data_IF_633778627600
#
_entry.id   IF_633778627600
#
_cell.length_a   1.000
_cell.length_b   1.000
_cell.length_c   1.000
_cell.angle_alpha   90.00
_cell.angle_beta   90.00
_cell.angle_gamma   90.00
#
_symmetry.space_group_name_H-M   'P 1'
#
loop_
_entity.id
_entity.type
_entity.pdbx_description
1 polymer ?
#
# COMPACT_ATOMS: atom_id res chain seq x y z
N UNK A 1 -17.21 -48.44 25.03
CA UNK A 1 -16.11 -48.50 24.24
C UNK A 1 -16.18 -47.55 22.92
N UNK A 2 -15.83 -46.28 23.09
CA UNK A 2 -14.51 -46.11 22.71
C UNK A 2 -13.81 -46.11 21.67
N UNK A 3 -13.05 -45.01 20.85
CA UNK A 3 -13.08 -43.99 20.74
C UNK A 3 -12.70 -43.53 18.96
N UNK A 4 -13.21 -42.80 18.17
CA UNK A 4 -12.99 -41.98 16.90
C UNK A 4 -13.75 -41.53 16.56
N UNK A 5 -13.47 -40.49 16.88
CA UNK A 5 -13.97 -38.60 16.97
C UNK A 5 -13.43 -37.53 17.11
N UNK A 6 -12.26 -37.22 17.51
CA UNK A 6 -11.63 -36.65 18.25
C UNK A 6 -10.62 -35.42 17.38
N UNK A 7 -10.13 -36.49 16.71
CA UNK A 7 -8.88 -35.98 15.56
C UNK A 7 -9.51 -34.77 14.17
N UNK A 8 -10.29 -35.04 13.68
CA UNK A 8 -10.71 -34.17 12.85
C UNK A 8 -11.90 -32.87 13.01
N UNK A 9 -12.14 -32.42 14.34
CA UNK A 9 -12.71 -31.29 14.51
C UNK A 9 -11.86 -30.13 14.58
N UNK A 10 -10.22 -30.57 14.97
CA UNK A 10 -9.54 -29.75 14.75
C UNK A 10 -8.45 -28.76 14.08
N UNK A 11 -8.63 -29.27 12.73
CA UNK A 11 -8.42 -28.80 11.29
C UNK A 11 -8.83 -28.25 10.55
N UNK A 12 -10.49 -28.38 11.01
CA UNK A 12 -11.31 -27.56 10.37
C UNK A 12 -11.73 -26.27 10.63
N UNK A 13 -11.18 -25.76 12.10
CA UNK A 13 -11.50 -24.63 12.65
C UNK A 13 -10.11 -23.77 12.28
N UNK A 14 -8.93 -24.06 11.58
CA UNK A 14 -7.48 -23.28 10.95
C UNK A 14 -7.74 -23.01 9.98
N UNK A 15 -8.50 -23.76 8.96
CA UNK A 15 -9.14 -23.21 7.38
C UNK A 15 -10.07 -22.18 7.24
N UNK A 16 -10.74 -22.25 8.28
CA UNK A 16 -11.96 -21.37 7.95
C UNK A 16 -11.55 -20.27 8.95
N UNK A 17 -10.66 -19.71 9.57
CA UNK A 17 -10.14 -18.04 10.01
C UNK A 17 -9.90 -17.61 8.76
N UNK A 18 -9.64 -18.36 7.90
CA UNK A 18 -8.62 -17.64 6.50
C UNK A 18 -9.94 -16.92 5.78
N UNK A 19 -11.10 -17.73 6.35
CA UNK A 19 -12.82 -16.82 5.39
C UNK A 19 -13.50 -16.36 6.07
N UNK A 20 -13.40 -15.64 6.94
CA UNK A 20 -14.19 -14.83 8.12
C UNK A 20 -13.68 -13.14 7.16
N UNK A 21 -13.26 -12.59 6.21
CA UNK A 21 -13.66 -11.43 5.73
C UNK A 21 -13.71 -11.18 3.94
N UNK A 22 -14.93 -12.49 3.79
CA UNK A 22 -15.58 -12.45 2.10
C UNK A 22 -16.86 -10.87 2.65
N UNK A 23 -15.77 -9.88 2.96
CA UNK A 23 -16.38 -8.47 2.59
C UNK A 23 -15.94 -8.14 1.80
N UNK A 24 -17.09 -8.23 0.25
CA UNK A 24 -16.27 -7.52 -1.00
C UNK A 24 -15.26 -7.09 -0.72
N UNK A 25 -14.13 -6.88 -1.13
CA UNK A 25 -12.90 -6.67 -0.89
C UNK A 25 -12.94 -6.30 -2.55
N UNK A 26 -13.24 -5.17 -2.77
CA UNK A 26 -13.05 -3.76 -4.03
C UNK A 26 -11.60 -3.62 -4.08
N UNK A 27 -10.43 -4.29 -3.40
CA UNK A 27 -9.47 -4.04 -3.48
C UNK A 27 -8.14 -4.88 -4.02
N UNK A 28 -7.80 -4.62 -4.76
CA UNK A 28 -6.09 -5.32 -5.54
C UNK A 28 -4.83 -4.76 -4.63
N UNK A 29 -4.70 -5.49 -3.97
CA UNK A 29 -3.21 -5.66 -3.06
C UNK A 29 -1.97 -5.42 -4.61
N UNK A 30 -1.20 -4.32 -4.53
CA UNK A 30 -0.43 -4.31 -5.70
C UNK A 30 1.14 -4.79 -4.83
N UNK A 31 2.14 -5.40 -4.75
CA UNK A 31 2.84 -6.04 -4.32
C UNK A 31 4.25 -5.29 -4.83
N UNK A 32 4.86 -4.71 -3.08
CA UNK A 32 5.53 -3.47 -3.66
C UNK A 32 7.15 -4.04 -3.40
N UNK A 33 7.94 -3.75 -4.35
CA UNK A 33 9.51 -4.92 -4.40
C UNK A 33 10.55 -3.86 -3.89
N UNK A 34 11.21 -4.08 -3.15
CA UNK A 34 12.20 -2.96 -2.59
C UNK A 34 13.39 -3.10 -3.88
N UNK A 35 13.79 -2.29 -3.85
CA UNK A 35 14.85 -2.17 -5.28
C UNK A 35 15.95 -1.84 -4.63
N UNK A 36 15.80 -0.54 -3.33
CA UNK A 36 17.24 -0.38 -2.61
C UNK A 36 16.18 -0.06 -1.01
N UNK A 37 17.79 0.45 -0.50
CA UNK A 37 17.27 0.29 1.00
C UNK A 37 15.97 1.81 1.64
N UNK A 38 15.69 2.51 0.11
CA UNK A 38 14.98 3.56 0.52
C UNK A 38 14.27 3.90 -0.88
N UNK A 39 14.10 2.60 -1.36
CA UNK A 39 13.71 2.95 -2.36
C UNK A 39 12.21 1.67 -2.66
N UNK A 40 11.25 1.44 -2.87
CA UNK A 40 10.28 0.48 -3.12
C UNK A 40 9.36 0.78 -4.98
N UNK A 41 9.50 -0.02 -5.73
CA UNK A 41 8.54 -0.19 -6.75
C UNK A 41 7.54 -1.40 -6.83
N UNK A 42 6.32 -0.53 -7.40
CA UNK A 42 5.40 -1.67 -7.44
C UNK A 42 4.84 -1.41 -9.13
N UNK A 43 4.67 -2.96 -9.46
CA UNK A 43 4.35 -2.52 -10.97
C UNK A 43 2.97 -2.94 -10.96
N UNK A 44 2.64 -2.04 -11.66
CA UNK A 44 0.52 -2.28 -12.02
C UNK A 44 0.45 -3.14 -13.21
N UNK A 45 -0.27 -4.32 -13.09
CA UNK A 45 -0.56 -5.11 -14.60
C UNK A 45 -1.37 -5.13 -14.98
N UNK A 46 -2.44 -4.47 -14.58
CA UNK A 46 -3.96 -4.19 -14.86
C UNK A 46 -4.21 -2.63 -15.29
N UNK A 47 -3.96 -2.03 -16.07
CA UNK A 47 -4.19 -0.62 -16.95
C UNK A 47 -5.61 -0.41 -16.41
N UNK A 48 -6.62 -1.08 -16.18
CA UNK A 48 -8.00 -0.32 -15.44
C UNK A 48 -7.87 0.03 -14.15
N UNK A 49 -6.90 -0.58 -13.21
CA UNK A 49 -6.57 0.11 -11.59
C UNK A 49 -5.90 1.38 -12.49
N UNK A 50 -5.14 1.90 -13.53
CA UNK A 50 -4.63 3.09 -13.23
C UNK A 50 -5.66 4.10 -13.74
N UNK A 51 -6.71 3.90 -14.66
CA UNK A 51 -7.74 4.31 -14.68
C UNK A 51 -8.51 4.74 -13.61
N UNK A 52 -9.33 3.51 -13.15
CA UNK A 52 -10.50 3.63 -12.61
C UNK A 52 -10.36 3.64 -11.40
N UNK A 53 -9.23 3.10 -10.87
CA UNK A 53 -9.36 2.86 -9.21
C UNK A 53 -8.37 3.88 -8.27
N UNK A 54 -8.88 4.20 -6.84
CA UNK A 54 -8.38 4.87 -6.19
C UNK A 54 -6.96 4.18 -5.36
N UNK A 55 -5.49 4.76 -5.26
CA UNK A 55 -4.67 3.98 -5.05
C UNK A 55 -4.59 4.47 -3.77
N UNK A 56 -4.62 3.56 -2.94
CA UNK A 56 -3.86 3.88 -0.95
C UNK A 56 -3.06 3.20 -0.96
N UNK A 57 -1.88 3.73 -0.12
CA UNK A 57 -0.42 3.02 0.35
C UNK A 57 -0.55 2.52 1.97
N UNK A 58 -0.57 1.44 2.12
CA UNK A 58 -0.30 1.35 4.02
C UNK A 58 0.94 1.31 4.17
N UNK A 59 1.35 2.09 5.49
CA UNK A 59 2.45 2.21 6.27
C UNK A 59 2.49 1.50 7.48
N UNK A 60 2.91 0.95 8.19
CA UNK A 60 3.27 0.36 9.00
C UNK A 60 4.73 -0.18 9.78
N UNK A 61 5.05 0.62 10.64
CA UNK A 61 6.16 -0.10 11.07
C UNK A 61 6.30 -0.01 12.71
N UNK A 62 7.60 -0.10 12.97
CA UNK A 62 8.66 0.30 14.91
C UNK A 62 8.29 1.70 15.05
N UNK A 63 8.14 2.79 14.12
CA UNK A 63 8.16 3.98 14.20
C UNK A 63 7.05 4.68 14.90
N UNK A 64 7.15 6.01 15.50
CA UNK A 64 6.07 6.65 16.24
C UNK A 64 4.89 6.81 15.23
N UNK A 65 3.57 6.85 15.53
CA UNK A 65 2.19 6.59 14.68
C UNK A 65 2.57 8.11 14.08
N UNK A 66 3.01 9.19 15.04
CA UNK A 66 2.90 10.46 14.93
C UNK A 66 3.88 11.11 13.34
N UNK A 67 4.93 10.24 13.69
CA UNK A 67 5.89 9.97 12.69
C UNK A 67 5.46 9.98 11.59
N UNK A 68 4.47 8.94 11.30
CA UNK A 68 4.08 8.21 9.98
C UNK A 68 3.09 9.46 9.41
N UNK A 69 2.15 10.16 10.33
CA UNK A 69 1.03 10.77 9.67
C UNK A 69 1.63 12.37 9.93
N UNK A 70 2.77 12.75 10.49
CA UNK A 70 2.89 14.28 10.43
C UNK A 70 4.26 14.12 9.29
N UNK A 71 5.03 13.44 9.69
CA UNK A 71 6.71 13.44 9.01
C UNK A 71 6.58 12.68 7.55
N UNK A 72 6.20 11.45 7.34
CA UNK A 72 6.39 10.69 6.47
C UNK A 72 5.87 10.59 5.04
N UNK A 73 4.23 11.65 5.02
CA UNK A 73 4.06 11.63 3.24
C UNK A 73 4.62 13.63 3.18
N UNK A 74 5.52 13.99 4.06
CA UNK A 74 6.45 15.44 3.72
C UNK A 74 7.61 14.79 2.81
N UNK A 75 8.26 13.90 4.20
CA UNK A 75 9.59 13.21 3.56
C UNK A 75 9.39 12.48 2.61
N UNK A 76 8.43 11.66 2.04
CA UNK A 76 8.48 10.38 1.24
C UNK A 76 8.38 10.74 -0.22
N UNK A 77 8.44 10.08 -1.52
CA UNK A 77 8.22 10.49 -2.52
C UNK A 77 8.02 9.65 -2.85
N UNK A 78 6.42 9.90 -4.48
CA UNK A 78 6.04 9.15 -5.18
C UNK A 78 5.58 9.04 -6.53
N UNK A 79 6.31 8.40 -8.00
CA UNK A 79 5.87 8.69 -9.21
C UNK A 79 6.55 7.53 -9.67
N UNK A 80 6.54 7.49 -10.83
CA UNK A 80 7.12 6.42 -11.28
C UNK A 80 8.20 6.10 -11.13
N UNK A 81 8.75 5.28 -11.89
CA UNK A 81 10.15 4.61 -11.66
C UNK A 81 11.55 5.05 -12.02
N UNK A 82 10.83 6.15 -13.41
CA UNK A 82 12.19 6.82 -13.97
C UNK A 82 11.98 7.85 -13.48
N UNK A 83 11.30 8.66 -12.83
CA UNK A 83 10.80 9.83 -12.42
C UNK A 83 11.71 9.89 -10.70
N UNK A 84 11.68 8.86 -10.25
CA UNK A 84 11.82 8.73 -8.53
C UNK A 84 13.08 9.70 -7.82
N UNK A 85 14.50 9.01 -8.72
CA UNK A 85 15.39 9.46 -9.03
C UNK A 85 15.71 10.67 -9.00
N UNK A 86 15.33 11.26 -10.05
CA UNK A 86 15.36 12.88 -10.50
C UNK A 86 14.83 13.41 -9.23
N UNK A 87 13.13 13.16 -9.05
CA UNK A 87 12.70 14.02 -7.88
C UNK A 87 13.70 14.21 -6.79
N UNK A 88 14.51 13.31 -6.52
CA UNK A 88 14.90 12.87 -5.13
C UNK A 88 16.22 13.92 -5.27
N UNK A 89 16.94 13.95 -6.48
CA UNK A 89 18.24 14.55 -6.93
C UNK A 89 17.87 15.87 -7.02
N UNK A 90 17.20 16.50 -7.45
CA UNK A 90 16.35 17.62 -7.89
C UNK A 90 15.40 18.47 -6.73
N UNK A 91 15.58 17.81 -5.50
CA UNK A 91 14.58 18.02 -4.46
C UNK A 91 13.25 18.58 -4.46
N UNK A 92 12.68 18.09 -6.08
CA UNK A 92 11.47 18.55 -5.89
C UNK A 92 9.97 17.44 -5.26
N UNK A 93 8.98 17.92 -5.32
CA UNK A 93 7.82 17.62 -4.75
C UNK A 93 7.65 15.92 -5.52
N UNK A 94 6.62 15.46 -4.88
CA UNK A 94 6.48 13.86 -5.41
C UNK A 94 4.43 14.24 -5.70
N UNK A 95 4.52 12.69 -6.08
CA UNK A 95 3.02 13.15 -6.21
C UNK A 95 1.98 13.23 -5.19
N UNK A 96 0.78 14.45 -5.08
CA UNK A 96 0.68 14.67 -3.82
C UNK A 96 -0.33 13.56 -2.92
N UNK A 97 -0.04 13.35 -1.59
CA UNK A 97 -0.90 12.14 -1.47
C UNK A 97 -1.32 12.54 -0.06
N UNK A 98 -2.48 12.12 0.52
CA UNK A 98 -3.27 13.07 1.71
C UNK A 98 -3.52 11.91 2.68
N UNK A 99 -3.02 11.82 3.96
CA UNK A 99 -3.16 11.03 5.39
C UNK A 99 -4.60 10.89 5.35
N UNK A 100 -5.10 9.36 5.54
CA UNK A 100 -6.26 9.19 6.10
C UNK A 100 -6.87 7.96 6.81
N UNK A 101 -6.95 8.52 7.74
CA UNK A 101 -7.17 7.95 9.18
C UNK A 101 -8.17 7.08 8.81
N UNK A 102 -9.30 7.07 8.07
CA UNK A 102 -10.65 5.79 7.75
C UNK A 102 -10.21 5.71 6.30
N UNK A 103 -9.87 4.80 5.49
CA UNK A 103 -9.46 4.48 4.67
C UNK A 103 -11.25 3.72 3.90
N UNK A 104 -11.27 4.17 2.55
CA UNK A 104 -12.55 3.52 2.55
C UNK A 104 -12.95 2.48 3.12
N UNK A 105 -14.35 1.73 2.51
CA UNK A 105 -14.96 0.39 3.29
C UNK A 105 -14.21 -0.58 2.26
N UNK A 106 -13.84 -1.52 2.56
CA UNK A 106 -13.04 -2.58 1.67
C UNK A 106 -11.51 -2.47 1.89
N UNK A 107 -10.93 -1.28 2.84
CA UNK A 107 -9.57 -1.73 3.36
C UNK A 107 -9.19 -2.46 4.38
N UNK A 108 -8.19 -3.12 4.77
CA UNK A 108 -8.26 -3.51 5.70
C UNK A 108 -8.04 -2.76 7.38
N UNK A 109 -8.54 -2.62 8.02
CA UNK A 109 -8.63 -1.60 9.47
C UNK A 109 -7.83 -2.72 10.65
N UNK A 110 -6.35 -2.30 10.35
CA UNK A 110 -5.08 -3.01 11.32
C UNK A 110 -4.89 -2.04 12.69
N UNK A 111 -4.57 -2.57 13.96
CA UNK A 111 -4.09 -1.23 14.56
C UNK A 111 -2.74 -1.07 14.53
N UNK A 112 -2.44 0.24 14.43
CA UNK A 112 -0.87 0.70 13.60
C UNK A 112 -0.42 0.81 11.80
N UNK A 113 -1.71 0.54 11.28
CA UNK A 113 -1.76 1.13 10.13
C UNK A 113 -2.02 2.20 9.80
N UNK A 114 -1.35 2.74 8.66
CA UNK A 114 -1.11 4.40 8.57
C UNK A 114 -2.14 4.31 6.92
N UNK A 115 -2.72 5.30 6.41
CA UNK A 115 -3.35 4.90 4.88
C UNK A 115 -3.34 6.23 4.81
N UNK A 116 -2.66 6.46 3.25
CA UNK A 116 -2.49 7.75 2.59
C UNK A 116 -2.97 7.13 0.93
N UNK A 117 -3.94 8.16 0.92
CA UNK A 117 -4.74 8.54 -0.29
C UNK A 117 -3.67 9.30 -1.24
N UNK A 118 -3.13 8.50 -2.70
CA UNK A 118 -2.57 8.83 -3.57
C UNK A 118 -3.28 9.83 -4.36
N UNK A 119 -3.08 10.77 -4.84
CA UNK A 119 -3.83 11.90 -5.56
C UNK A 119 -3.15 11.88 -7.47
N UNK A 120 -4.43 11.77 -8.05
CA UNK A 120 -4.46 11.18 -9.54
C UNK A 120 -4.31 12.35 -10.47
N UNK A 121 -3.15 13.32 -9.78
CA UNK A 121 -3.49 14.44 -10.69
C UNK A 121 -1.78 14.96 -10.81
N UNK A 122 -1.95 16.26 -12.01
CA UNK A 122 -0.40 16.19 -12.37
C UNK A 122 0.24 15.72 -13.36
N UNK A 123 1.66 15.71 -13.94
CA UNK A 123 2.51 15.08 -14.44
C UNK A 123 2.93 13.58 -14.61
N UNK A 124 2.90 13.84 -13.10
CA UNK A 124 4.07 12.51 -12.72
C UNK A 124 2.82 11.56 -12.23
N UNK A 125 1.82 11.29 -11.86
CA UNK A 125 0.46 10.90 -12.48
C UNK A 125 0.48 9.84 -13.52
N UNK A 126 0.55 10.87 -14.80
CA UNK A 126 0.49 10.72 -16.20
C UNK A 126 2.28 9.97 -16.45
N UNK A 127 3.28 9.84 -15.84
CA UNK A 127 4.19 8.88 -16.17
C UNK A 127 3.81 7.36 -15.34
N UNK A 128 3.16 7.66 -14.32
CA UNK A 128 3.39 6.38 -13.60
C UNK A 128 2.28 5.73 -14.38
N UNK A 129 1.22 6.25 -14.97
CA UNK A 129 0.41 5.43 -16.13
C UNK A 129 1.20 5.47 -17.51
N UNK A 130 1.77 6.03 -17.63
CA UNK A 130 2.64 5.59 -18.99
C UNK A 130 3.48 4.00 -18.39
N UNK A 131 4.06 4.60 -17.50
CA UNK A 131 5.07 3.18 -16.97
C UNK A 131 5.06 1.95 -16.61
N UNK A 132 3.27 2.07 -16.23
CA UNK A 132 2.96 1.05 -15.15
C UNK A 132 3.43 1.01 -14.26
N UNK A 133 3.83 1.42 -13.28
CA UNK A 133 4.75 1.48 -12.28
C UNK A 133 4.94 2.51 -11.16
N UNK A 134 4.42 2.21 -9.70
CA UNK A 134 4.73 3.14 -8.80
C UNK A 134 5.58 3.56 -8.04
N UNK A 135 6.94 3.91 -8.33
CA UNK A 135 7.88 4.39 -7.17
C UNK A 135 7.86 4.61 -6.01
N UNK A 136 8.12 4.74 -4.89
CA UNK A 136 8.19 5.03 -3.71
C UNK A 136 9.64 5.32 -2.81
N UNK A 137 9.96 6.39 -2.62
CA UNK A 137 11.64 7.14 -1.90
C UNK A 137 10.75 7.17 -0.66
N UNK A 138 11.74 6.52 0.29
CA UNK A 138 11.28 6.97 1.75
C UNK A 138 12.87 6.77 2.67
N UNK A 139 12.66 7.99 3.05
CA UNK A 139 14.70 8.48 3.37
C UNK A 139 14.92 7.40 4.56
N UNK A 140 15.63 7.49 5.27
CA UNK A 140 16.59 6.45 6.20
C UNK A 140 15.70 6.19 7.62
N UNK A 141 15.44 7.71 7.80
CA UNK A 141 14.50 8.11 9.29
C UNK A 141 13.45 7.22 9.52
N UNK A 142 12.78 6.45 7.95
CA UNK A 142 12.02 5.46 8.54
C UNK A 142 12.06 4.17 8.10
N UNK A 143 13.47 4.01 8.52
CA UNK A 143 13.74 2.51 8.40
C UNK A 143 13.06 1.42 9.45
N UNK A 144 12.21 0.19 8.26
CA UNK A 144 12.03 -0.93 9.66
C UNK A 144 10.50 -0.37 9.04
N UNK A 145 9.77 0.53 8.16
CA UNK A 145 8.34 0.82 8.04
C UNK A 145 8.16 -0.39 6.86
N UNK A 146 6.98 -0.51 6.85
CA UNK A 146 6.55 -1.72 5.83
C UNK A 146 5.38 -1.16 5.47
N UNK A 147 5.74 -1.19 3.65
CA UNK A 147 4.61 -0.49 3.03
C UNK A 147 3.46 -1.38 2.54
N UNK A 148 2.29 -1.06 1.90
CA UNK A 148 1.24 -1.95 1.12
C UNK A 148 0.94 -0.64 0.25
N UNK A 149 0.93 -1.05 -0.84
CA UNK A 149 0.06 0.03 -2.09
C UNK A 149 -1.62 -1.24 -2.83
N UNK A 150 -2.40 -0.34 -2.43
CA UNK A 150 -3.92 -1.03 -2.70
C UNK A 150 -4.49 -0.51 -3.36
N UNK A 151 -5.17 -0.63 -4.24
CA UNK A 151 -6.10 -0.18 -5.53
C UNK A 151 -7.14 -0.51 -5.18
N UNK A 152 -8.09 0.41 -4.89
CA UNK A 152 -9.63 0.05 -4.61
C UNK A 152 -10.47 0.83 -5.48
N UNK A 153 -11.46 0.05 -6.18
CA UNK A 153 -12.22 -0.31 -7.59
C UNK A 153 -13.62 1.04 -7.29
N UNK A 154 -13.82 2.00 -7.18
CA UNK A 154 -15.53 2.61 -7.23
C UNK A 154 -16.07 1.47 -8.19
N UNK A 155 -16.77 0.93 -8.20
CA UNK A 155 -18.16 0.22 -8.37
C UNK A 155 -18.62 1.26 -9.36
#
# INVERSE_FOLDING_TARGET
HADSGECFAVLASVLLRLLDTVLSANYVRIPLERQTESQWVARIQDEHLLSGAHFYLAASGEVPERKLVDELPLRMKVSGAEEISTLVNAALPGLPMTHTARPPAGLPLRPGLQYYHLEKSGRLWDSIVRSNNVAIFVPADFKGVRFELMAVTSS
#
